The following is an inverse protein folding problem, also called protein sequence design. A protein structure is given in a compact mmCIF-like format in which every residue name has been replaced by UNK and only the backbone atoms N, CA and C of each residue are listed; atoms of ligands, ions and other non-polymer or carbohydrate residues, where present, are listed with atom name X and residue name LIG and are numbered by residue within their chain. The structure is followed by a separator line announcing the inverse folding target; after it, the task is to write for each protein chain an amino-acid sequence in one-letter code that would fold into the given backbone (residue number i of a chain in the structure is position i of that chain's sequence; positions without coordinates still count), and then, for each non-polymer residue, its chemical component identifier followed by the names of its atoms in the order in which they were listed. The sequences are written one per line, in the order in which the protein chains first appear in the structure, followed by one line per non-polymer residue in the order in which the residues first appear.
data_IF_330215165922
#
_entry.id   IF_330215165922
#
_cell.length_a   1.000
_cell.length_b   1.000
_cell.length_c   1.000
_cell.angle_alpha   90.00
_cell.angle_beta   90.00
_cell.angle_gamma   90.00
#
_symmetry.space_group_name_H-M   'P 1'
#
loop_
_entity.id
_entity.type
_entity.pdbx_description
1 polymer ?
#
# COMPACT_ATOMS: atom_id res chain seq x y z
N UNK A 1 2.58 51.90 44.85
CA UNK A 1 2.00 49.99 44.94
C UNK A 1 0.73 49.73 44.68
N UNK A 2 -0.15 50.71 44.26
CA UNK A 2 -1.51 50.54 43.88
C UNK A 2 -1.49 49.98 42.80
N UNK A 3 -0.76 50.30 41.56
CA UNK A 3 -0.64 49.72 40.28
C UNK A 3 0.44 48.00 40.20
N UNK A 4 0.82 47.84 41.62
CA UNK A 4 1.85 46.21 41.66
C UNK A 4 0.86 45.60 42.22
N UNK A 5 0.01 46.22 42.58
CA UNK A 5 -1.44 45.23 43.82
C UNK A 5 -2.28 44.97 42.44
N UNK A 6 -2.73 45.69 41.88
CA UNK A 6 -3.71 45.62 40.71
C UNK A 6 -2.91 44.66 39.42
N UNK A 7 -1.95 44.70 39.06
CA UNK A 7 -1.07 43.63 38.45
C UNK A 7 -1.15 42.20 38.66
N UNK A 8 -1.12 42.09 40.17
CA UNK A 8 -1.00 40.88 40.44
C UNK A 8 -2.41 40.28 40.89
N UNK A 9 -3.13 41.12 41.32
CA UNK A 9 -4.49 40.82 41.13
C UNK A 9 -5.05 40.20 39.99
N UNK A 10 -5.06 40.65 38.66
CA UNK A 10 -5.18 40.30 37.29
C UNK A 10 -4.42 39.17 37.23
N UNK A 11 -2.87 38.95 37.02
CA UNK A 11 -2.51 37.85 37.12
C UNK A 11 -3.05 36.49 37.58
N UNK A 12 -3.83 36.48 38.92
CA UNK A 12 -4.39 35.75 40.37
C UNK A 12 -6.10 35.51 39.71
N UNK A 13 -6.66 36.16 39.13
CA UNK A 13 -7.62 36.14 37.86
C UNK A 13 -7.51 35.31 36.71
N UNK A 14 -7.05 35.45 36.07
CA UNK A 14 -6.39 34.93 35.11
C UNK A 14 -5.59 33.44 35.25
N UNK A 15 -4.61 32.89 36.34
CA UNK A 15 -4.43 31.58 37.15
C UNK A 15 -5.82 30.82 37.24
N UNK A 16 -7.06 31.85 37.86
CA UNK A 16 -8.51 30.77 38.08
C UNK A 16 -9.24 30.57 37.72
N UNK A 17 -9.38 31.43 36.12
CA UNK A 17 -10.15 31.15 34.66
C UNK A 17 -9.17 30.22 34.01
N UNK A 18 -8.45 29.65 33.98
CA UNK A 18 -7.43 28.64 33.46
C UNK A 18 -7.74 27.45 33.70
N UNK A 19 -8.94 26.79 33.37
CA UNK A 19 -9.08 25.29 33.36
C UNK A 19 -8.61 24.60 32.48
N UNK A 20 -7.62 24.37 32.39
CA UNK A 20 -6.57 23.82 31.99
C UNK A 20 -7.02 22.08 32.29
N UNK A 21 -8.01 21.77 31.41
CA UNK A 21 -8.00 20.07 31.76
C UNK A 21 -6.93 19.03 31.52
N UNK A 22 -5.74 19.59 32.08
CA UNK A 22 -5.11 18.36 32.74
C UNK A 22 -5.24 17.41 33.36
N UNK A 23 -6.04 16.54 32.16
CA UNK A 23 -6.74 15.27 32.38
C UNK A 23 -5.74 14.72 33.53
N UNK A 24 -5.83 14.13 34.93
CA UNK A 24 -4.97 13.43 35.50
C UNK A 24 -4.54 12.00 34.75
N UNK A 25 -3.34 12.01 34.74
CA UNK A 25 -3.06 10.13 34.11
C UNK A 25 -3.03 9.67 35.44
N UNK A 26 -4.49 8.43 35.33
CA UNK A 26 -4.67 7.75 36.50
C UNK A 26 -3.54 6.80 36.20
N UNK A 27 -2.50 6.61 36.46
CA UNK A 27 -1.87 5.33 36.34
C UNK A 27 -2.27 4.30 37.06
N UNK A 28 -3.52 3.78 36.66
CA UNK A 28 -3.89 2.57 36.16
C UNK A 28 -3.72 1.85 35.38
N UNK A 29 -2.50 1.43 35.10
CA UNK A 29 -1.55 0.53 34.22
C UNK A 29 -3.28 -0.43 33.90
N UNK A 30 -4.00 -0.55 32.88
CA UNK A 30 -5.28 -0.78 32.11
C UNK A 30 -3.92 -1.63 31.38
N UNK A 31 -4.28 -3.03 31.93
CA UNK A 31 -3.24 -3.88 30.68
C UNK A 31 -4.13 -3.84 29.77
N UNK A 32 -2.99 -2.95 28.84
CA UNK A 32 -3.93 -2.97 27.17
C UNK A 32 -4.23 -4.61 27.00
N UNK A 33 -5.77 -4.97 26.94
CA UNK A 33 -5.93 -5.96 26.97
C UNK A 33 -5.94 -6.80 25.33
N UNK A 34 -4.77 -7.14 25.25
CA UNK A 34 -3.84 -7.82 24.33
C UNK A 34 -5.15 -8.68 23.68
N UNK A 35 -5.84 -8.31 22.17
CA UNK A 35 -7.03 -8.92 21.67
C UNK A 35 -6.27 -10.05 21.24
N UNK A 36 -6.57 -11.12 21.54
CA UNK A 36 -6.23 -12.62 21.08
C UNK A 36 -6.69 -12.52 19.41
N UNK A 37 -5.73 -13.50 18.53
CA UNK A 37 -5.54 -13.22 17.08
C UNK A 37 -5.32 -14.64 16.90
N UNK A 38 -5.95 -15.27 16.19
CA UNK A 38 -6.24 -16.52 15.62
C UNK A 38 -5.14 -16.66 14.87
N UNK A 39 -3.55 -17.54 15.11
CA UNK A 39 -2.54 -17.93 14.82
C UNK A 39 -3.15 -18.96 13.31
N UNK A 40 -4.06 -19.61 13.38
CA UNK A 40 -4.23 -20.94 12.66
C UNK A 40 -5.13 -20.85 11.48
N UNK A 41 -4.93 -20.87 10.29
CA UNK A 41 -5.75 -21.24 9.05
C UNK A 41 -7.34 -21.14 9.09
N UNK A 42 -8.05 -21.02 8.54
CA UNK A 42 -9.47 -21.59 8.07
C UNK A 42 -9.35 -22.23 7.09
N UNK A 43 -10.53 -23.58 7.38
CA UNK A 43 -10.72 -24.54 6.59
C UNK A 43 -12.09 -23.60 5.43
N UNK A 44 -12.59 -22.81 6.07
CA UNK A 44 -13.64 -21.97 5.78
C UNK A 44 -14.00 -20.54 4.80
N UNK A 45 -14.45 -20.09 4.12
CA UNK A 45 -13.84 -18.13 3.69
C UNK A 45 -14.73 -17.54 5.06
N UNK A 46 -14.44 -16.65 4.84
CA UNK A 46 -15.30 -15.61 5.68
C UNK A 46 -16.91 -15.51 5.57
N UNK A 47 -17.00 -15.55 4.39
CA UNK A 47 -18.53 -15.19 3.52
C UNK A 47 -19.17 -16.32 3.77
N UNK A 48 -18.71 -17.44 4.58
CA UNK A 48 -19.95 -18.39 5.14
C UNK A 48 -19.45 -18.72 6.61
N UNK A 49 -18.38 -17.73 7.39
CA UNK A 49 -18.35 -17.84 8.43
C UNK A 49 -19.46 -17.07 9.79
N UNK A 50 -20.16 -16.19 8.74
CA UNK A 50 -20.83 -14.86 9.08
C UNK A 50 -19.87 -13.67 9.75
N UNK A 51 -19.37 -13.39 8.94
CA UNK A 51 -18.03 -12.59 9.22
C UNK A 51 -18.12 -11.24 8.13
N UNK A 52 -18.85 -11.44 7.26
CA UNK A 52 -19.27 -10.24 6.40
C UNK A 52 -20.76 -9.67 6.74
N UNK A 53 -20.84 -9.00 7.48
CA UNK A 53 -21.63 -8.31 8.53
C UNK A 53 -21.38 -7.02 8.12
N UNK A 54 -22.59 -6.03 8.45
CA UNK A 54 -22.96 -3.99 8.78
C UNK A 54 -22.67 -4.53 10.83
N UNK A 55 -22.82 -5.31 11.38
CA UNK A 55 -22.53 -4.87 12.88
C UNK A 55 -21.17 -5.82 12.76
N UNK A 56 -20.20 -4.74 12.47
CA UNK A 56 -18.43 -5.04 12.52
C UNK A 56 -18.48 -5.06 14.03
N UNK A 57 -17.38 -5.67 14.84
CA UNK A 57 -16.78 -5.32 15.81
C UNK A 57 -15.04 -5.25 15.73
N UNK A 58 -14.41 -4.39 16.38
CA UNK A 58 -13.25 -4.59 16.05
C UNK A 58 -12.22 -5.97 16.73
N UNK A 59 -12.74 -6.73 17.83
CA UNK A 59 -12.54 -7.58 18.26
C UNK A 59 -12.70 -8.77 17.24
N UNK A 60 -13.35 -8.89 16.50
CA UNK A 60 -13.79 -9.70 15.55
C UNK A 60 -12.97 -9.69 14.27
N UNK A 61 -12.68 -8.58 13.86
CA UNK A 61 -11.13 -8.09 13.26
C UNK A 61 -10.08 -8.38 13.95
N UNK A 62 -9.37 -8.42 15.01
CA UNK A 62 -8.42 -8.20 15.50
C UNK A 62 -8.12 -10.33 15.41
N UNK A 63 -9.15 -10.90 15.93
CA UNK A 63 -9.25 -12.27 15.99
C UNK A 63 -8.94 -13.08 14.76
N UNK A 64 -9.47 -12.47 13.70
CA UNK A 64 -9.75 -12.95 12.25
C UNK A 64 -8.93 -13.10 10.98
N UNK A 65 -8.40 -11.53 10.94
CA UNK A 65 -7.99 -11.15 9.91
C UNK A 65 -6.53 -11.67 9.63
N UNK A 66 -5.77 -12.83 10.33
CA UNK A 66 -5.14 -13.37 9.98
C UNK A 66 -5.31 -15.06 9.08
N UNK A 67 -6.71 -15.28 9.62
CA UNK A 67 -7.24 -16.56 9.50
C UNK A 67 -8.06 -16.45 8.02
N UNK A 68 -7.49 -16.23 7.42
CA UNK A 68 -7.68 -17.29 5.51
C UNK A 68 -8.52 -18.64 5.35
N UNK A 69 -8.96 -18.65 4.45
CA UNK A 69 -8.78 -20.31 4.02
C UNK A 69 -8.05 -20.36 3.34
N UNK A 70 -6.84 -21.76 3.63
CA UNK A 70 -6.19 -21.86 3.05
C UNK A 70 -6.61 -23.10 1.92
N UNK A 71 -7.51 -23.72 1.99
CA UNK A 71 -8.13 -24.68 0.60
C UNK A 71 -8.44 -23.58 -0.36
N UNK A 72 -9.00 -22.61 -0.29
CA UNK A 72 -9.97 -21.87 -1.03
C UNK A 72 -8.75 -20.88 -1.74
N UNK A 73 -7.38 -20.65 -1.62
CA UNK A 73 -6.20 -19.63 -1.70
C UNK A 73 -6.17 -19.44 -3.24
N UNK A 74 -6.62 -20.56 -4.13
CA UNK A 74 -6.17 -20.61 -6.13
C UNK A 74 -7.86 -20.52 -6.36
N UNK A 75 -8.96 -20.45 -5.51
CA UNK A 75 -10.10 -20.04 -6.05
C UNK A 75 -10.66 -18.65 -6.30
N UNK A 76 -11.06 -18.66 -7.60
CA UNK A 76 -11.64 -16.99 -8.02
C UNK A 76 -13.16 -16.79 -7.39
N UNK A 77 -13.22 -15.75 -6.32
CA UNK A 77 -14.89 -15.84 -6.15
C UNK A 77 -15.12 -14.31 -6.86
N UNK A 78 -14.44 -13.60 -7.73
CA UNK A 78 -14.73 -12.27 -8.07
C UNK A 78 -14.47 -12.62 -9.60
N UNK A 79 -15.71 -12.46 -10.44
CA UNK A 79 -16.07 -12.74 -12.36
C UNK A 79 -14.96 -11.24 -12.28
N UNK A 80 -14.49 -11.18 -13.68
CA UNK A 80 -13.72 -10.14 -14.34
C UNK A 80 -12.11 -10.15 -14.02
N UNK A 81 -11.91 -9.32 -14.57
CA UNK A 81 -10.41 -8.83 -13.94
C UNK A 81 -9.71 -8.82 -12.87
N UNK A 82 -8.58 -8.64 -12.14
CA UNK A 82 -8.36 -8.58 -10.61
C UNK A 82 -6.74 -7.80 -10.57
N UNK A 83 -6.54 -6.33 -10.47
CA UNK A 83 -5.29 -5.94 -10.57
C UNK A 83 -4.92 -6.35 -9.56
N UNK A 84 -3.34 -5.95 -8.96
CA UNK A 84 -3.15 -6.37 -7.83
C UNK A 84 -1.44 -5.26 -8.05
N UNK A 85 -1.41 -4.36 -6.87
CA UNK A 85 -0.24 -3.53 -6.69
C UNK A 85 0.49 -4.17 -6.31
N UNK A 86 2.10 -4.35 -6.14
CA UNK A 86 2.73 -5.06 -4.91
C UNK A 86 3.95 -3.82 -5.26
N UNK A 87 4.55 -3.15 -3.81
CA UNK A 87 5.47 -2.00 -3.86
C UNK A 87 6.51 -2.91 -2.76
N UNK A 88 8.08 -1.87 -2.99
CA UNK A 88 9.30 -2.46 -2.43
C UNK A 88 9.15 -2.22 -1.17
N UNK A 89 8.57 -1.31 -0.37
CA UNK A 89 8.47 -0.55 0.80
C UNK A 89 7.71 -1.21 1.85
N UNK A 90 6.77 -2.48 0.98
CA UNK A 90 5.60 -3.50 1.73
C UNK A 90 6.14 -4.69 0.95
N UNK A 91 7.27 -5.08 1.56
CA UNK A 91 7.89 -6.95 1.81
C UNK A 91 6.72 -7.77 2.05
N UNK A 92 5.53 -7.41 2.77
CA UNK A 92 4.58 -8.57 2.88
C UNK A 92 3.37 -8.74 1.49
N UNK A 93 3.79 -7.78 0.79
CA UNK A 93 2.78 -7.25 -0.34
C UNK A 93 3.23 -8.72 -1.53
N UNK A 94 4.56 -9.12 -1.33
CA UNK A 94 5.19 -10.04 -2.41
C UNK A 94 4.49 -11.78 -1.53
N UNK A 95 4.64 -11.69 -0.33
CA UNK A 95 4.39 -12.93 -0.06
C UNK A 95 2.53 -12.96 -0.41
N UNK A 96 1.56 -12.08 0.05
CA UNK A 96 0.56 -12.04 -0.57
C UNK A 96 0.17 -12.41 -2.29
N UNK A 97 1.39 -11.36 -2.71
CA UNK A 97 1.11 -12.12 -4.24
C UNK A 97 1.18 -13.51 -4.53
N UNK A 98 2.67 -14.47 -4.15
CA UNK A 98 3.06 -15.42 -4.18
C UNK A 98 1.43 -16.39 -3.31
N UNK A 99 1.07 -16.43 -2.47
CA UNK A 99 0.15 -17.48 -1.69
C UNK A 99 -1.42 -16.84 -2.75
N UNK A 100 -1.46 -16.11 -2.73
CA UNK A 100 -3.32 -15.80 -3.70
C UNK A 100 -3.11 -15.61 -4.99
N UNK A 101 -1.67 -15.74 -5.80
CA UNK A 101 -1.60 -15.78 -7.35
C UNK A 101 -2.42 -15.86 -8.16
N UNK A 102 -3.58 -16.97 -7.91
CA UNK A 102 -4.49 -17.58 -8.97
C UNK A 102 -5.64 -16.62 -8.54
N UNK A 103 -5.88 -15.54 -7.78
CA UNK A 103 -6.83 -15.05 -7.19
C UNK A 103 -6.90 -13.62 -8.29
N UNK A 104 -5.39 -12.93 -9.29
CA UNK A 104 -5.60 -11.79 -9.79
C UNK A 104 -4.92 -12.61 -10.76
N UNK A 105 -5.63 -11.69 -11.99
CA UNK A 105 -5.83 -11.79 -13.05
C UNK A 105 -4.29 -10.77 -13.84
N UNK A 106 -4.08 -10.10 -13.48
CA UNK A 106 -2.65 -9.30 -13.37
C UNK A 106 -1.93 -8.40 -11.91
N UNK A 107 -0.73 -8.76 -12.31
CA UNK A 107 0.15 -8.32 -10.83
C UNK A 107 0.84 -6.97 -11.11
N UNK A 108 0.92 -6.10 -10.89
CA UNK A 108 1.52 -5.08 -11.05
C UNK A 108 2.65 -4.30 -9.93
N UNK A 109 3.55 -5.04 -10.11
CA UNK A 109 4.81 -4.62 -9.35
C UNK A 109 5.30 -3.07 -9.30
N UNK A 110 5.45 -2.47 -8.69
CA UNK A 110 5.90 -0.63 -8.57
C UNK A 110 7.93 -0.79 -8.16
N UNK A 111 8.47 -1.36 -9.83
CA UNK A 111 9.91 -0.53 -9.79
C UNK A 111 10.48 0.41 -10.76
N UNK A 112 9.00 0.05 -11.54
CA UNK A 112 10.26 0.74 -12.81
C UNK A 112 9.46 2.72 -13.11
N UNK A 113 10.59 2.74 -13.43
CA UNK A 113 10.19 4.30 -13.98
C UNK A 113 11.12 5.11 -15.30
N UNK A 114 10.49 5.70 -16.28
CA UNK A 114 11.33 5.85 -17.88
C UNK A 114 11.38 7.68 -17.09
N UNK A 115 12.78 7.93 -17.69
CA UNK A 115 13.26 9.34 -17.37
C UNK A 115 13.62 9.54 -19.05
N UNK A 116 13.00 11.10 -19.27
CA UNK A 116 13.72 11.48 -20.35
C UNK A 116 15.27 12.49 -20.18
N UNK A 117 16.36 12.15 -20.86
CA UNK A 117 17.40 12.45 -20.62
C UNK A 117 18.35 13.79 -21.67
N UNK A 118 17.05 13.28 -22.38
CA UNK A 118 17.62 14.33 -23.67
C UNK A 118 16.61 14.11 -24.84
N UNK A 119 17.13 15.31 -26.01
CA UNK A 119 16.07 14.83 -27.12
C UNK A 119 17.20 13.16 -27.77
N UNK A 120 15.12 12.20 -27.83
CA UNK A 120 15.61 10.99 -28.07
C UNK A 120 16.30 10.11 -27.32
N UNK A 121 15.99 10.34 -26.05
CA UNK A 121 17.41 9.76 -25.02
C UNK A 121 16.54 9.35 -24.36
N UNK A 122 16.02 8.24 -24.00
CA UNK A 122 15.19 7.52 -22.93
C UNK A 122 15.71 6.65 -21.80
N UNK A 123 15.97 6.85 -20.88
CA UNK A 123 16.52 5.98 -19.64
C UNK A 123 15.29 5.02 -18.97
N UNK A 124 15.24 3.68 -18.88
CA UNK A 124 14.82 2.90 -18.03
C UNK A 124 15.37 2.77 -16.37
N UNK A 125 14.72 2.99 -15.71
CA UNK A 125 15.42 3.10 -14.34
C UNK A 125 14.59 1.93 -13.24
N UNK A 126 14.88 1.68 -12.00
CA UNK A 126 14.32 0.93 -10.85
C UNK A 126 14.45 -0.90 -11.55
N UNK A 127 15.49 -0.88 -12.43
CA UNK A 127 15.50 -2.38 -12.80
C UNK A 127 16.53 -3.37 -11.60
N UNK A 128 17.39 -2.69 -11.08
CA UNK A 128 17.33 -3.44 -9.87
C UNK A 128 16.76 -3.78 -8.51
N UNK A 129 15.47 -3.59 -8.45
CA UNK A 129 14.26 -3.86 -7.83
C UNK A 129 13.80 -4.78 -8.43
N UNK A 130 13.98 -5.20 -9.97
CA UNK A 130 12.92 -6.44 -10.35
C UNK A 130 13.71 -7.92 -10.14
N UNK A 131 12.74 -8.29 -8.73
CA UNK A 131 12.90 -9.91 -8.27
C UNK A 131 12.53 -11.03 -9.24
N UNK A 132 13.54 -11.42 -10.20
CA UNK A 132 13.06 -12.65 -11.02
C UNK A 132 12.89 -14.03 -10.38
N UNK A 133 13.10 -14.04 -9.21
CA UNK A 133 12.79 -14.95 -8.26
C UNK A 133 11.53 -15.31 -8.03
N UNK A 134 10.62 -14.26 -7.52
CA UNK A 134 9.74 -13.62 -6.91
C UNK A 134 8.88 -13.94 -8.16
N UNK A 135 8.90 -13.76 -9.43
CA UNK A 135 8.19 -13.46 -10.54
C UNK A 135 8.12 -15.02 -11.20
N UNK A 136 9.24 -15.93 -11.00
CA UNK A 136 8.92 -17.34 -11.15
C UNK A 136 8.01 -18.14 -9.97
N UNK A 137 8.04 -17.73 -8.53
CA UNK A 137 7.24 -18.08 -7.88
C UNK A 137 5.99 -18.03 -8.35
N UNK A 138 5.36 -16.67 -8.60
CA UNK A 138 4.52 -16.37 -8.84
C UNK A 138 3.60 -16.88 -10.04
N UNK A 139 4.35 -17.26 -10.85
CA UNK A 139 4.60 -18.42 -12.29
C UNK A 139 3.98 -19.74 -11.77
N UNK A 140 4.80 -20.31 -11.00
CA UNK A 140 4.65 -21.44 -10.63
C UNK A 140 3.06 -21.63 -9.70
N UNK A 141 3.02 -20.74 -8.98
CA UNK A 141 1.59 -20.69 -8.08
C UNK A 141 0.21 -20.34 -9.39
N UNK A 142 0.69 -19.81 -10.19
CA UNK A 142 -0.79 -19.29 -11.38
C UNK A 142 0.02 -19.19 -12.66
N UNK A 143 -0.24 -20.12 -13.89
CA UNK A 143 0.22 -20.12 -15.69
C UNK A 143 -0.58 -18.41 -15.81
N UNK A 144 -1.78 -18.23 -15.61
CA UNK A 144 -2.49 -17.36 -16.17
C UNK A 144 -2.65 -15.92 -15.69
N UNK A 145 -2.09 -15.91 -14.53
CA UNK A 145 -2.06 -14.16 -13.98
C UNK A 145 -0.29 -13.74 -14.50
N UNK A 146 -0.68 -12.87 -15.25
CA UNK A 146 0.33 -11.41 -16.15
C UNK A 146 0.88 -10.64 -15.01
N UNK A 147 1.86 -10.76 -15.34
CA UNK A 147 2.95 -9.54 -14.15
C UNK A 147 2.80 -8.67 -15.11
N UNK A 148 2.43 -7.35 -14.79
CA UNK A 148 2.50 -6.14 -15.69
C UNK A 148 3.17 -4.81 -14.78
N UNK A 149 4.52 -4.64 -14.63
CA UNK A 149 5.07 -3.62 -14.21
C UNK A 149 4.58 -2.12 -14.24
N UNK A 150 4.24 -2.03 -13.70
CA UNK A 150 4.17 -0.14 -13.80
C UNK A 150 4.93 0.65 -14.08
N UNK A 151 5.07 1.47 -15.43
CA UNK A 151 6.14 2.29 -15.47
C UNK A 151 5.83 3.50 -15.17
N UNK A 152 6.78 4.37 -14.20
CA UNK A 152 5.84 5.97 -13.67
C UNK A 152 6.96 6.87 -14.91
N UNK A 153 6.41 7.87 -15.74
CA UNK A 153 7.59 8.87 -16.14
C UNK A 153 7.81 9.87 -15.00
N UNK A 154 9.16 10.00 -14.71
CA UNK A 154 9.56 10.30 -13.68
C UNK A 154 10.64 11.50 -14.09
N UNK A 155 10.32 12.42 -13.22
CA UNK A 155 11.43 13.86 -14.05
C UNK A 155 10.70 14.65 -14.67
N UNK A 156 9.13 14.07 -15.37
CA UNK A 156 8.78 14.94 -16.55
C UNK A 156 8.37 16.20 -16.31
N UNK A 157 8.75 17.28 -17.65
CA UNK A 157 8.21 18.27 -17.58
C UNK A 157 7.21 18.88 -18.76
N UNK A 158 6.35 19.78 -18.89
CA UNK A 158 5.20 19.84 -19.48
C UNK A 158 5.97 19.96 -21.04
N UNK A 159 6.91 20.38 -20.96
CA UNK A 159 7.89 20.32 -22.58
C UNK A 159 8.43 18.80 -22.94
N UNK A 160 8.75 18.37 -22.20
CA UNK A 160 9.04 17.04 -22.31
C UNK A 160 7.92 16.17 -23.06
N UNK A 161 6.58 16.05 -22.62
CA UNK A 161 5.23 15.60 -23.01
C UNK A 161 5.25 16.27 -24.39
N UNK A 162 5.34 17.46 -24.63
CA UNK A 162 4.93 18.45 -25.94
C UNK A 162 6.15 17.85 -26.63
N UNK A 163 7.41 17.48 -26.42
CA UNK A 163 8.31 16.99 -27.54
C UNK A 163 7.89 15.81 -28.20
N UNK A 164 7.56 14.93 -27.29
CA UNK A 164 7.16 13.59 -27.24
C UNK A 164 5.82 13.12 -28.42
N UNK A 165 4.85 13.68 -27.65
CA UNK A 165 3.49 13.90 -28.49
C UNK A 165 3.64 14.50 -29.69
N UNK A 166 4.38 15.83 -30.27
CA UNK A 166 4.58 16.02 -31.72
C UNK A 166 5.81 15.62 -32.17
N UNK A 167 5.92 14.56 -31.93
CA UNK A 167 7.62 13.94 -33.55
C UNK A 167 7.49 12.32 -33.23
N UNK A 168 6.70 11.79 -34.20
CA UNK A 168 6.78 9.87 -34.35
C UNK A 168 8.55 9.24 -33.82
N UNK A 169 9.18 10.23 -34.69
CA UNK A 169 10.30 9.70 -33.72
C UNK A 169 10.88 9.48 -32.56
N UNK A 170 10.19 10.60 -31.09
CA UNK A 170 10.61 10.51 -30.66
C UNK A 170 9.38 9.60 -29.55
N UNK A 171 8.27 9.52 -29.74
CA UNK A 171 7.59 8.03 -29.90
C UNK A 171 8.09 6.73 -30.17
N UNK A 172 8.56 6.31 -30.90
CA UNK A 172 9.23 5.73 -31.72
C UNK A 172 10.29 5.02 -30.31
N UNK A 173 11.14 6.00 -30.44
CA UNK A 173 12.79 5.92 -29.47
C UNK A 173 11.76 5.45 -27.77
N UNK A 174 11.41 6.39 -27.10
CA UNK A 174 10.51 5.64 -26.16
C UNK A 174 9.87 4.65 -26.24
N UNK A 175 8.57 4.05 -27.02
CA UNK A 175 8.91 2.91 -27.26
C UNK A 175 9.41 1.69 -27.26
N UNK A 176 10.55 1.82 -27.90
CA UNK A 176 11.13 0.73 -27.84
C UNK A 176 12.03 0.54 -26.75
N UNK A 177 12.76 1.78 -26.00
CA UNK A 177 13.00 1.41 -24.58
C UNK A 177 12.32 0.70 -23.76
N UNK A 178 10.95 1.03 -23.66
CA UNK A 178 9.90 0.15 -22.84
C UNK A 178 9.70 -1.12 -23.79
N UNK A 179 9.90 -1.74 -24.69
CA UNK A 179 9.45 -2.81 -24.98
C UNK A 179 11.10 -3.87 -25.23
N UNK A 180 12.26 -2.99 -25.30
CA UNK A 180 13.41 -3.79 -25.00
C UNK A 180 13.37 -3.99 -23.50
N UNK A 181 13.14 -3.21 -22.45
CA UNK A 181 12.94 -3.40 -21.09
C UNK A 181 12.06 -4.86 -20.97
N UNK A 182 10.87 -4.95 -21.48
CA UNK A 182 10.06 -5.96 -21.38
C UNK A 182 10.02 -7.35 -21.75
N UNK A 183 11.45 -7.53 -22.45
CA UNK A 183 11.44 -8.95 -23.09
C UNK A 183 12.03 -9.64 -22.69
#
# INVERSE_FOLDING_TARGET
MMRLLCVLLLGAVTCYLVNATLSKSDSKKTSAKTLETKTRLSDIPVQARGLVTNDVKAKDIVLDHQSYCSKNVKERHVVGDVLGYVTPWNGHGYDIAKIFASKFTLISPVWLQIRRKGRQAYQMTGLHDVDQGWIKDIKKNSKTTKIVPRVLFDGWAYQDFENVFNSEEEIEDLAETMVQTAK
#
